data_IF_832114074244
#
_entry.id   IF_832114074244
#
_cell.length_a   1.000
_cell.length_b   1.000
_cell.length_c   1.000
_cell.angle_alpha   90.00
_cell.angle_beta   90.00
_cell.angle_gamma   90.00
#
_symmetry.space_group_name_H-M   'P 1'
#
loop_
_entity.id
_entity.type
_entity.pdbx_description
1 polymer ?
#
# COMPACT_ATOMS: atom_id res chain seq x y z
N UNK A 1 1.80 18.14 7.23
CA UNK A 1 0.96 17.02 7.54
C UNK A 1 0.29 17.15 5.89
N UNK A 2 0.41 16.02 5.05
CA UNK A 2 0.03 15.34 4.12
C UNK A 2 -1.07 15.30 3.38
N UNK A 3 -1.95 16.23 2.72
CA UNK A 3 -3.02 16.51 2.15
C UNK A 3 -3.48 15.46 1.29
N UNK A 4 -4.67 15.43 0.78
CA UNK A 4 -4.99 14.35 -0.31
C UNK A 4 -4.37 15.12 -1.63
N UNK A 5 -4.26 16.09 -2.16
CA UNK A 5 -3.90 16.84 -2.74
C UNK A 5 -2.52 16.47 -3.31
N UNK A 6 -1.68 16.28 -2.43
CA UNK A 6 -0.17 16.10 -2.53
C UNK A 6 0.06 14.55 -3.35
N UNK A 7 -0.92 14.01 -2.47
CA UNK A 7 -0.33 12.17 -2.72
C UNK A 7 -0.26 11.86 -3.78
N UNK A 8 -0.94 12.59 -5.41
CA UNK A 8 -0.26 11.98 -6.62
C UNK A 8 0.95 12.38 -7.32
N UNK A 9 0.79 13.86 -6.70
CA UNK A 9 2.11 13.78 -6.60
C UNK A 9 4.00 13.81 -5.96
N UNK A 10 3.51 13.03 -5.16
CA UNK A 10 4.33 12.35 -4.47
C UNK A 10 4.51 10.76 -4.71
N UNK A 11 3.38 10.52 -5.32
CA UNK A 11 3.28 9.08 -6.03
C UNK A 11 4.02 9.12 -7.20
N UNK A 12 3.96 10.05 -8.01
CA UNK A 12 4.60 10.27 -9.45
C UNK A 12 6.25 10.30 -9.14
N UNK A 13 6.29 11.08 -8.01
CA UNK A 13 7.52 11.47 -7.75
C UNK A 13 8.48 10.11 -7.55
N UNK A 14 8.01 9.18 -6.52
CA UNK A 14 8.29 7.71 -6.06
C UNK A 14 8.81 6.86 -7.08
N UNK A 15 7.18 6.79 -8.06
CA UNK A 15 6.83 6.00 -9.30
C UNK A 15 6.72 6.46 -10.28
N UNK A 16 7.62 7.19 -11.31
CA UNK A 16 7.28 7.79 -12.12
C UNK A 16 6.21 7.13 -13.00
N UNK A 17 6.67 5.67 -13.10
CA UNK A 17 5.87 4.75 -14.03
C UNK A 17 4.36 5.08 -13.90
N UNK A 18 3.50 5.32 -12.49
CA UNK A 18 2.63 5.34 -12.30
C UNK A 18 1.95 6.97 -12.85
N UNK A 19 2.72 8.04 -13.98
CA UNK A 19 1.95 8.96 -13.93
C UNK A 19 1.30 8.95 -15.05
N UNK A 20 1.40 7.84 -16.02
CA UNK A 20 0.14 8.20 -16.77
C UNK A 20 -1.07 7.66 -16.58
N UNK A 21 -0.84 6.84 -15.66
CA UNK A 21 -2.23 6.44 -14.66
C UNK A 21 -3.15 7.48 -13.71
N UNK A 22 -2.19 8.01 -13.21
CA UNK A 22 -2.93 9.25 -12.28
C UNK A 22 -3.10 10.16 -13.35
N UNK A 23 -2.70 10.37 -14.25
CA UNK A 23 -3.45 11.68 -15.12
C UNK A 23 -4.54 11.29 -16.23
N UNK A 24 -5.14 9.86 -15.70
CA UNK A 24 -6.17 9.31 -16.27
C UNK A 24 -7.40 9.74 -15.33
N UNK A 25 -7.33 10.26 -14.32
CA UNK A 25 -7.95 10.23 -13.46
C UNK A 25 -8.65 11.73 -13.92
N UNK A 26 -10.47 12.03 -13.46
CA UNK A 26 -10.46 13.09 -13.66
C UNK A 26 -10.16 14.07 -12.31
N UNK A 27 -10.21 15.36 -12.88
CA UNK A 27 -9.34 16.28 -11.68
C UNK A 27 -9.91 16.97 -10.39
N UNK A 28 -10.94 16.00 -10.23
CA UNK A 28 -12.22 16.24 -9.03
C UNK A 28 -12.02 14.71 -8.47
N UNK A 29 -10.94 15.20 -7.21
CA UNK A 29 -10.48 14.35 -5.65
C UNK A 29 -10.40 12.70 -5.88
N UNK A 30 -9.52 11.80 -6.35
CA UNK A 30 -9.64 10.99 -6.15
C UNK A 30 -8.40 9.76 -5.56
N UNK A 31 -8.19 10.39 -4.15
CA UNK A 31 -7.33 9.69 -3.30
C UNK A 31 -7.56 8.42 -3.57
N UNK A 32 -8.94 7.79 -2.82
CA UNK A 32 -8.57 6.15 -2.54
C UNK A 32 -8.54 5.54 -3.89
N UNK A 33 -8.51 5.94 -5.25
CA UNK A 33 -8.31 5.27 -6.69
C UNK A 33 -6.93 5.99 -6.87
N UNK A 34 -6.39 7.04 -6.32
CA UNK A 34 -4.79 7.21 -6.48
C UNK A 34 -4.01 6.29 -5.30
N UNK A 35 -4.65 6.08 -4.57
CA UNK A 35 -3.63 4.88 -2.94
C UNK A 35 -4.12 3.22 -3.84
N UNK A 36 -4.94 3.24 -4.65
CA UNK A 36 -5.50 1.69 -4.91
C UNK A 36 -4.28 1.92 -6.02
N UNK A 37 -4.23 2.53 -7.16
CA UNK A 37 -3.32 2.56 -8.30
C UNK A 37 -1.94 2.09 -7.32
N UNK A 38 -1.50 2.81 -6.21
CA UNK A 38 -0.29 2.53 -5.55
C UNK A 38 -0.07 1.32 -5.23
N UNK A 39 -1.40 0.70 -4.93
CA UNK A 39 -1.51 -0.31 -4.36
C UNK A 39 -1.38 -1.54 -4.96
N UNK A 40 -1.99 -1.25 -6.17
CA UNK A 40 -1.95 -2.33 -7.42
C UNK A 40 -0.51 -2.51 -7.46
N UNK A 41 -0.14 -1.49 -8.04
CA UNK A 41 1.70 -1.44 -8.60
C UNK A 41 1.97 -2.52 -7.58
N UNK A 42 2.62 -1.85 -6.54
CA UNK A 42 3.54 -2.31 -4.94
C UNK A 42 2.81 -4.15 -5.12
N UNK A 43 1.95 -4.63 -5.08
CA UNK A 43 1.23 -5.73 -5.10
C UNK A 43 1.79 -6.69 -6.58
N UNK A 44 1.57 -6.01 -7.34
CA UNK A 44 2.37 -6.81 -8.93
C UNK A 44 3.80 -6.95 -8.56
N UNK A 45 4.80 -5.96 -8.23
CA UNK A 45 5.80 -5.91 -7.72
C UNK A 45 6.39 -6.97 -7.36
N UNK A 46 5.20 -6.98 -5.96
CA UNK A 46 5.56 -8.29 -4.84
C UNK A 46 5.54 -9.53 -4.99
N UNK A 47 4.61 -9.55 -5.81
CA UNK A 47 4.16 -10.94 -6.60
C UNK A 47 5.13 -11.58 -7.61
N UNK A 48 5.66 -10.25 -8.89
CA UNK A 48 6.76 -10.30 -9.58
C UNK A 48 8.41 -10.76 -9.11
N UNK A 49 8.07 -10.41 -7.28
CA UNK A 49 9.84 -10.32 -6.98
C UNK A 49 10.48 -9.27 -7.09
N UNK A 50 10.29 -8.46 -7.60
CA UNK A 50 10.50 -6.95 -7.94
C UNK A 50 10.46 -6.13 -6.69
N UNK A 51 11.19 -6.64 -5.87
CA UNK A 51 11.54 -5.67 -4.30
C UNK A 51 12.38 -4.37 -4.12
N UNK A 52 13.08 -4.14 -4.97
CA UNK A 52 13.85 -2.70 -5.21
C UNK A 52 12.46 -1.62 -5.82
N UNK A 53 11.63 -2.38 -6.65
CA UNK A 53 10.63 -1.41 -7.26
C UNK A 53 9.51 -1.68 -6.16
N UNK A 54 9.09 -2.56 -5.39
CA UNK A 54 8.41 -2.37 -4.30
C UNK A 54 8.26 -1.87 -3.17
N UNK A 55 9.54 -1.57 -2.69
CA UNK A 55 10.06 -1.20 -1.42
C UNK A 55 9.81 0.39 -1.42
N UNK A 56 10.33 1.50 -2.72
CA UNK A 56 10.03 2.40 -2.33
C UNK A 56 8.54 2.72 -2.52
N UNK A 57 7.90 1.91 -3.04
CA UNK A 57 6.21 1.74 -3.09
C UNK A 57 5.91 2.08 -1.30
N UNK A 58 6.57 0.64 -0.54
CA UNK A 58 6.16 0.40 0.79
C UNK A 58 6.34 1.73 1.87
N UNK A 59 7.43 2.06 1.59
CA UNK A 59 8.07 3.32 2.35
C UNK A 59 7.07 4.77 1.97
N UNK A 60 6.72 5.20 0.70
CA UNK A 60 5.70 5.97 0.55
C UNK A 60 4.65 5.82 0.91
N UNK A 61 3.63 4.83 1.00
CA UNK A 61 2.79 4.16 1.82
C UNK A 61 2.52 4.67 3.32
N UNK A 62 4.16 4.00 3.79
CA UNK A 62 4.51 4.00 5.68
C UNK A 62 4.17 5.54 5.93
N UNK A 63 5.35 6.78 5.03
CA UNK A 63 4.90 8.48 4.95
C UNK A 63 3.69 8.63 4.80
N UNK A 64 2.98 8.55 3.79
CA UNK A 64 1.37 8.76 3.94
C UNK A 64 0.43 8.53 5.35
N UNK A 65 0.76 7.25 5.94
CA UNK A 65 0.14 6.67 6.86
C UNK A 65 0.12 7.46 7.73
N UNK A 66 1.86 7.79 7.83
CA UNK A 66 2.43 8.69 9.39
C UNK A 66 1.83 10.24 9.43
N UNK A 67 2.24 10.73 8.06
CA UNK A 67 2.15 12.41 8.17
C UNK A 67 0.85 12.91 7.31
N UNK A 68 0.45 11.99 6.73
CA UNK A 68 -1.22 12.18 6.08
C UNK A 68 -2.12 12.78 7.05
N UNK A 69 -2.96 13.34 6.63
CA UNK A 69 -4.33 14.24 7.45
C UNK A 69 -5.16 12.67 7.59
N UNK A 70 -6.18 12.63 8.38
CA UNK A 70 -7.52 11.89 8.72
C UNK A 70 -7.39 10.78 7.24
N UNK A 71 -8.21 11.72 6.05
CA UNK A 71 -8.24 11.12 4.56
C UNK A 71 -7.50 10.56 4.00
N UNK A 72 -6.40 10.62 4.14
CA UNK A 72 -4.71 10.22 3.44
C UNK A 72 -4.71 9.22 4.38
N UNK A 73 -4.77 8.78 5.68
CA UNK A 73 -4.67 8.01 6.29
C UNK A 73 -5.93 6.81 6.22
N UNK A 74 -7.00 7.00 6.29
CA UNK A 74 -8.39 6.26 5.70
C UNK A 74 -8.04 5.68 4.10
N UNK A 75 -7.61 5.79 3.05
CA UNK A 75 -7.51 5.88 2.21
C UNK A 75 -6.10 4.55 2.30
N UNK A 76 -5.22 4.65 2.82
CA UNK A 76 -3.80 3.80 3.14
C UNK A 76 -4.59 2.65 4.28
N UNK A 77 -5.15 2.73 4.85
CA UNK A 77 -6.05 1.86 5.71
C UNK A 77 -7.10 0.61 4.88
N UNK A 78 -7.88 1.56 3.55
CA UNK A 78 -8.95 1.11 3.33
C UNK A 78 -8.23 0.47 1.79
N UNK A 79 -7.49 0.64 0.79
CA UNK A 79 -7.19 0.19 -0.19
C UNK A 79 -5.80 -0.39 -0.21
N UNK A 80 -5.00 0.19 0.66
CA UNK A 80 -3.58 -0.36 0.86
C UNK A 80 -3.15 -1.56 1.66
N UNK A 81 -3.36 -1.39 3.06
CA UNK A 81 -3.20 -2.70 3.53
C UNK A 81 -3.82 -3.66 3.93
N UNK A 82 -5.17 -3.24 3.06
CA UNK A 82 -5.74 -5.36 2.85
C UNK A 82 -5.48 -5.65 1.67
N UNK A 83 -4.86 -5.11 0.35
CA UNK A 83 -4.37 -5.87 -0.40
C UNK A 83 -2.71 -6.36 -0.06
N UNK A 84 -1.77 -5.41 0.51
CA UNK A 84 -0.61 -5.84 0.59
C UNK A 84 -1.15 -6.75 1.67
N UNK A 85 -1.61 -7.20 2.92
CA UNK A 85 -2.36 -8.23 3.52
C UNK A 85 -2.45 -9.42 2.98
N UNK A 86 -3.53 -9.27 1.50
CA UNK A 86 -3.53 -10.33 0.39
C UNK A 86 -2.58 -10.83 -0.28
N UNK A 87 -1.53 -10.73 0.02
CA UNK A 87 -0.44 -11.42 -0.71
C UNK A 87 -0.22 -12.60 -0.14
N UNK A 88 -0.24 -13.85 -0.97
CA UNK A 88 0.03 -15.02 -0.81
C UNK A 88 1.26 -15.60 -0.41
N UNK A 89 1.78 -15.60 1.19
CA UNK A 89 3.06 -16.12 1.09
C UNK A 89 3.31 -17.27 0.99
N UNK A 90 4.29 -18.39 0.39
CA UNK A 90 4.40 -19.48 0.31
C UNK A 90 5.41 -20.37 1.14
N UNK A 91 6.40 -19.69 1.33
CA UNK A 91 7.38 -20.21 2.72
C UNK A 91 8.34 -18.83 3.43
N UNK A 92 8.37 -19.52 4.31
CA UNK A 92 8.97 -19.02 5.57
C UNK A 92 10.19 -17.76 5.55
N UNK A 93 10.77 -17.66 4.42
CA UNK A 93 11.89 -16.72 3.84
C UNK A 93 11.31 -15.90 3.28
N UNK A 94 10.59 -15.81 2.46
CA UNK A 94 9.56 -15.43 1.04
C UNK A 94 8.83 -14.17 2.27
N UNK A 95 8.41 -14.44 3.49
CA UNK A 95 7.35 -13.64 4.75
C UNK A 95 8.61 -12.71 5.29
N UNK A 96 9.46 -13.65 5.87
CA UNK A 96 10.54 -12.66 6.37
C UNK A 96 10.86 -11.34 5.44
N UNK A 97 11.25 -11.85 3.93
CA UNK A 97 11.81 -10.64 3.43
C UNK A 97 10.36 -9.37 3.35
N UNK A 98 9.59 -9.90 2.90
CA UNK A 98 8.03 -8.99 2.88
C UNK A 98 8.19 -8.92 3.96
N UNK A 99 7.92 -8.94 4.91
CA UNK A 99 8.04 -8.31 6.68
C UNK A 99 9.10 -7.28 6.52
N UNK A 100 10.06 -7.26 6.83
CA UNK A 100 11.75 -6.70 6.29
C UNK A 100 11.26 -5.72 5.65
N UNK A 101 10.57 -5.48 4.48
CA UNK A 101 9.96 -4.40 3.99
C UNK A 101 8.97 -3.29 4.01
N UNK A 102 8.38 -4.31 4.97
CA UNK A 102 7.34 -3.10 5.37
C UNK A 102 7.31 -1.99 6.66
N UNK A 103 7.06 -0.79 6.62
CA UNK A 103 7.81 0.05 7.07
C UNK A 103 6.89 0.24 9.06
N UNK A 104 7.50 0.09 9.51
CA UNK A 104 7.31 0.36 10.84
C UNK A 104 6.14 1.26 11.34
N UNK A 105 5.85 2.01 10.54
CA UNK A 105 4.22 2.95 10.84
C UNK A 105 3.04 2.18 10.44
N UNK A 106 3.19 0.77 9.59
CA UNK A 106 2.65 -0.06 8.80
C UNK A 106 2.13 -1.06 9.65
N UNK A 107 3.26 -1.54 10.13
CA UNK A 107 3.32 -3.03 10.56
C UNK A 107 2.32 -3.37 11.60
N UNK A 108 2.29 -2.66 12.66
CA UNK A 108 0.72 -2.89 13.68
C UNK A 108 -0.23 -3.27 12.81
N UNK A 109 -0.64 -2.30 12.26
CA UNK A 109 -1.73 -2.46 11.28
C UNK A 109 -1.91 -3.61 10.22
N UNK A 110 -0.54 -4.25 9.91
CA UNK A 110 -0.39 -5.09 9.11
C UNK A 110 -0.26 -6.07 9.87
N UNK A 111 0.29 -6.69 10.94
CA UNK A 111 -0.19 -7.70 11.82
C UNK A 111 -1.69 -7.99 12.06
N UNK A 112 -2.13 -6.62 12.53
CA UNK A 112 -3.54 -7.02 13.18
C UNK A 112 -4.35 -7.58 11.87
N UNK A 113 -4.15 -6.85 10.98
CA UNK A 113 -4.84 -7.70 9.80
C UNK A 113 -4.72 -8.89 9.08
N UNK A 114 -3.62 -9.13 9.35
CA UNK A 114 -3.14 -10.41 8.79
C UNK A 114 -3.93 -11.63 10.23
N UNK A 115 -4.08 -11.22 11.93
CA UNK A 115 -4.66 -11.46 12.78
C UNK A 115 -6.35 -12.18 12.30
N UNK A 116 -6.76 -10.91 12.14
CA UNK A 116 -7.99 -10.58 11.82
C UNK A 116 -8.84 -11.76 11.07
N UNK A 117 -7.85 -11.56 9.47
CA UNK A 117 -8.44 -12.31 8.48
C UNK A 117 -8.42 -13.77 8.76
N UNK A 118 -7.73 -14.13 9.79
CA UNK A 118 -7.23 -15.61 9.74
C UNK A 118 -8.85 -16.08 10.73
N UNK A 119 -10.02 -15.04 11.33
CA UNK A 119 -10.26 -15.21 12.03
C UNK A 119 -12.11 -15.84 11.24
N UNK A 120 -12.27 -15.53 10.19
CA UNK A 120 -13.06 -16.02 8.99
C UNK A 120 -13.04 -17.38 8.04
N UNK A 121 -12.57 -18.36 8.39
CA UNK A 121 -12.33 -19.51 7.86
C UNK A 121 -12.79 -20.48 8.80
N UNK A 122 -14.14 -20.67 9.52
CA UNK A 122 -15.11 -21.79 10.05
C UNK A 122 -16.64 -21.37 10.45
N UNK A 123 -17.22 -21.20 9.49
CA UNK A 123 -18.77 -21.88 9.93
C UNK A 123 -18.59 -23.55 10.05
N UNK A 124 -19.06 -23.83 10.69
CA UNK A 124 -19.57 -25.66 10.61
C UNK A 124 -20.73 -25.45 10.12
#
# INVERSE_FOLDING_TARGET
MINQYEVPALIEDTVPVLRKALHQFPAVFHIYETVTCLSNYTLQQLRERHYSRAMPCLQLAGRLYERGNAVVKSAIEAHFLPALSAIPVADAVNRIKLYSLIPASLYNQFIQQQLSGHTQINPQ
#
